data_IF_040375960503
#
_entry.id   IF_040375960503
#
_cell.length_a   1.000
_cell.length_b   1.000
_cell.length_c   1.000
_cell.angle_alpha   90.00
_cell.angle_beta   90.00
_cell.angle_gamma   90.00
#
_symmetry.space_group_name_H-M   'P 1'
#
loop_
_entity.id
_entity.type
_entity.pdbx_description
1 polymer ?
#
# COMPACT_ATOMS: atom_id res chain seq x y z
N UNK A 1 20.88 36.49 -6.12
CA UNK A 1 20.87 34.91 -6.08
C UNK A 1 21.87 34.07 -5.92
N UNK A 2 21.67 32.57 -4.75
CA UNK A 2 22.62 32.06 -4.13
C UNK A 2 23.79 31.94 -4.87
N UNK A 3 24.82 32.62 -4.66
CA UNK A 3 26.27 32.30 -5.77
C UNK A 3 27.02 31.30 -5.70
N UNK A 4 26.32 30.23 -6.46
CA UNK A 4 26.92 29.07 -6.70
C UNK A 4 27.77 28.66 -8.19
N UNK A 5 28.29 28.15 -8.25
CA UNK A 5 29.11 28.02 -9.64
C UNK A 5 28.07 27.06 -10.42
N UNK A 6 27.47 25.94 -9.59
CA UNK A 6 26.34 25.40 -10.33
C UNK A 6 24.70 25.15 -9.32
N UNK A 7 24.48 24.49 -10.58
CA UNK A 7 23.03 24.34 -10.07
C UNK A 7 23.18 23.12 -8.52
N UNK A 8 23.53 22.13 -8.64
CA UNK A 8 24.01 20.97 -7.85
C UNK A 8 23.27 21.25 -6.30
N UNK A 9 24.07 22.16 -5.71
CA UNK A 9 23.78 22.20 -4.04
C UNK A 9 22.59 22.92 -3.80
N UNK A 10 22.13 23.71 -5.00
CA UNK A 10 20.96 24.01 -4.83
C UNK A 10 19.62 23.08 -5.26
N UNK A 11 20.14 21.93 -5.76
CA UNK A 11 18.65 20.65 -6.20
C UNK A 11 19.29 19.96 -4.80
N UNK A 12 20.56 19.77 -4.13
CA UNK A 12 20.51 18.95 -3.25
C UNK A 12 20.37 19.59 -1.76
N UNK A 13 20.43 20.51 -1.67
CA UNK A 13 20.16 21.24 -0.68
C UNK A 13 19.24 22.19 0.12
N UNK A 14 18.94 22.99 -0.83
CA UNK A 14 17.55 24.38 -1.28
C UNK A 14 16.63 23.99 -1.85
N UNK A 15 16.58 22.85 -2.70
CA UNK A 15 15.35 22.17 -3.45
C UNK A 15 14.53 21.30 -2.24
N UNK A 16 13.11 21.61 -2.04
CA UNK A 16 12.75 21.02 -1.31
C UNK A 16 12.06 19.22 -1.86
N UNK A 17 12.21 18.29 -0.75
CA UNK A 17 11.91 17.06 -1.62
C UNK A 17 10.91 17.14 -2.60
N UNK A 18 9.65 18.34 -2.09
CA UNK A 18 8.64 17.78 -2.57
C UNK A 18 8.05 19.11 -3.11
N UNK A 19 8.14 19.23 -4.82
CA UNK A 19 7.50 20.84 -4.93
C UNK A 19 6.39 20.60 -5.61
N UNK A 20 5.22 20.79 -4.40
CA UNK A 20 3.61 21.05 -4.25
C UNK A 20 3.05 21.35 -5.77
N UNK A 21 4.42 22.99 -6.21
CA UNK A 21 3.50 23.70 -7.37
C UNK A 21 3.95 24.04 -8.82
N UNK A 22 3.28 24.04 -9.01
CA UNK A 22 3.51 23.59 -11.27
C UNK A 22 4.21 24.99 -11.54
N UNK A 23 5.97 24.58 -11.54
CA UNK A 23 6.86 25.71 -11.52
C UNK A 23 6.37 25.65 -12.84
N UNK A 24 6.00 25.16 -13.82
CA UNK A 24 5.96 25.29 -15.16
C UNK A 24 4.78 26.11 -15.52
N UNK A 25 3.58 25.82 -14.90
CA UNK A 25 2.35 26.75 -15.19
C UNK A 25 3.14 28.60 -14.38
N UNK A 26 4.14 28.93 -13.69
CA UNK A 26 4.21 30.00 -12.80
C UNK A 26 5.31 30.55 -14.01
N UNK A 27 6.24 29.99 -14.62
CA UNK A 27 7.13 30.51 -16.10
C UNK A 27 6.04 30.39 -16.48
N UNK A 28 5.52 29.94 -17.48
CA UNK A 28 4.21 30.44 -18.64
C UNK A 28 3.67 31.41 -17.93
N UNK A 29 3.48 32.12 -16.72
CA UNK A 29 2.42 33.19 -16.49
C UNK A 29 1.04 32.15 -16.57
N UNK A 30 0.74 31.00 -17.17
CA UNK A 30 -0.83 30.32 -16.71
C UNK A 30 -1.29 30.26 -15.48
N UNK A 31 -2.48 29.21 -15.45
CA UNK A 31 -3.41 29.26 -14.36
C UNK A 31 -2.29 27.81 -14.02
N UNK A 32 -2.01 28.22 -12.35
CA UNK A 32 -1.48 26.53 -12.58
C UNK A 32 -2.83 25.30 -11.95
N UNK A 33 -1.98 24.24 -12.41
CA UNK A 33 -2.77 22.97 -11.94
C UNK A 33 -3.08 22.38 -10.25
N UNK A 34 -3.22 22.90 -9.57
CA UNK A 34 -2.87 23.02 -7.91
C UNK A 34 -3.47 21.51 -7.83
N UNK A 35 -4.44 21.36 -8.20
CA UNK A 35 -5.51 19.50 -8.20
C UNK A 35 -4.45 18.55 -8.60
N UNK A 36 -3.84 18.54 -9.74
CA UNK A 36 -2.90 17.31 -10.42
C UNK A 36 -1.86 17.70 -9.42
N UNK A 37 -0.61 18.21 -9.45
CA UNK A 37 0.06 18.80 -8.72
C UNK A 37 -0.07 18.27 -7.33
N UNK A 38 -0.66 18.07 -6.47
CA UNK A 38 -1.88 17.84 -5.16
C UNK A 38 -1.90 16.59 -5.10
N UNK A 39 -2.17 15.85 -6.70
CA UNK A 39 -2.59 14.70 -6.79
C UNK A 39 -1.44 13.94 -6.77
N UNK A 40 -0.46 14.39 -7.73
CA UNK A 40 0.66 13.59 -8.56
C UNK A 40 1.73 13.79 -7.26
N UNK A 41 2.02 14.97 -6.60
CA UNK A 41 2.86 14.77 -5.21
C UNK A 41 2.25 14.60 -3.63
N UNK A 42 1.14 14.19 -3.82
CA UNK A 42 0.81 12.94 -2.50
C UNK A 42 1.26 11.71 -2.65
N UNK A 43 1.65 11.82 -1.19
CA UNK A 43 2.50 10.61 -0.76
C UNK A 43 2.16 9.57 -1.10
N UNK A 44 0.96 8.98 -1.37
CA UNK A 44 0.44 7.98 -1.45
C UNK A 44 0.52 7.33 -2.94
N UNK A 45 0.03 8.30 -3.82
CA UNK A 45 -0.34 8.99 -5.42
C UNK A 45 0.81 8.04 -6.30
N UNK A 46 2.39 7.90 -5.63
CA UNK A 46 3.02 7.04 -6.42
C UNK A 46 3.46 5.75 -5.76
N UNK A 47 2.83 5.53 -4.83
CA UNK A 47 3.15 4.55 -4.14
C UNK A 47 1.94 3.44 -4.13
N UNK A 48 3.14 2.17 -5.14
CA UNK A 48 2.23 0.69 -5.05
C UNK A 48 1.48 0.30 -4.75
N UNK A 49 0.43 -0.54 -4.95
CA UNK A 49 -0.29 -1.46 -3.98
C UNK A 49 0.20 -2.03 -3.63
N UNK A 50 1.32 -2.67 -4.16
CA UNK A 50 2.05 -3.96 -4.63
C UNK A 50 3.20 -3.90 -3.58
N UNK A 51 3.59 -2.51 -3.11
CA UNK A 51 5.02 -2.16 -2.49
C UNK A 51 4.49 -2.97 -1.38
N UNK A 52 5.57 -4.08 -0.98
CA UNK A 52 5.81 -4.70 0.09
C UNK A 52 5.29 -3.66 1.72
N UNK A 53 3.92 -3.60 2.15
CA UNK A 53 4.06 -2.53 3.46
C UNK A 53 4.73 -2.93 5.00
N UNK A 54 4.58 -4.40 4.71
CA UNK A 54 5.27 -4.89 6.11
C UNK A 54 6.38 -6.49 5.69
N UNK A 55 6.94 -6.97 6.72
CA UNK A 55 7.55 -8.31 6.80
C UNK A 55 6.76 -9.14 6.25
N UNK A 56 7.09 -10.49 6.02
CA UNK A 56 6.47 -11.58 5.86
C UNK A 56 6.49 -12.53 7.37
N UNK A 57 5.41 -13.60 7.15
CA UNK A 57 6.19 -14.17 8.48
C UNK A 57 7.83 -14.64 8.50
N UNK A 58 8.09 -15.24 7.44
CA UNK A 58 8.97 -15.76 7.43
C UNK A 58 10.42 -15.09 7.32
N UNK A 59 10.08 -13.74 6.85
CA UNK A 59 11.25 -12.24 7.05
C UNK A 59 11.45 -12.45 8.37
N UNK A 60 9.98 -11.95 8.92
CA UNK A 60 10.28 -11.99 10.25
C UNK A 60 11.03 -12.64 11.18
N UNK A 61 10.61 -14.37 10.93
CA UNK A 61 11.08 -14.81 11.58
C UNK A 61 13.10 -15.00 11.55
N UNK A 62 13.37 -15.10 10.18
CA UNK A 62 14.87 -14.78 9.76
C UNK A 62 15.40 -13.70 10.86
N UNK A 63 14.77 -13.15 11.29
CA UNK A 63 15.56 -12.30 12.14
C UNK A 63 15.93 -12.68 13.39
N UNK A 64 15.43 -13.49 13.72
CA UNK A 64 15.54 -14.29 15.22
C UNK A 64 16.86 -15.87 15.41
N UNK A 65 16.90 -15.38 13.65
CA UNK A 65 18.36 -16.10 13.56
C UNK A 65 19.57 -15.07 13.51
N UNK A 66 19.89 -14.00 13.62
CA UNK A 66 20.73 -13.25 13.98
C UNK A 66 21.54 -13.67 15.32
N UNK A 67 22.79 -13.56 14.68
CA UNK A 67 23.82 -14.17 15.89
C UNK A 67 23.74 -12.58 16.98
N UNK A 68 23.63 -11.81 16.82
CA UNK A 68 23.56 -10.57 18.13
C UNK A 68 22.07 -11.06 19.13
N UNK A 69 21.09 -11.68 18.20
CA UNK A 69 19.72 -11.58 19.31
C UNK A 69 20.14 -13.16 19.44
N UNK A 70 21.05 -14.07 19.25
CA UNK A 70 21.17 -15.40 19.59
C UNK A 70 21.94 -15.15 21.29
N UNK A 71 23.07 -14.36 21.00
CA UNK A 71 23.87 -13.88 21.78
C UNK A 71 23.09 -13.44 22.99
N UNK A 72 22.06 -12.48 23.03
CA UNK A 72 21.15 -11.57 24.00
C UNK A 72 20.02 -13.11 24.93
N UNK A 73 19.97 -13.93 23.62
CA UNK A 73 18.85 -14.47 24.04
C UNK A 73 19.21 -15.92 25.13
N UNK A 74 20.74 -16.26 24.87
CA UNK A 74 21.57 -17.18 25.75
C UNK A 74 22.53 -15.87 26.96
N UNK A 75 22.50 -15.15 27.24
CA UNK A 75 22.88 -14.36 28.25
C UNK A 75 21.20 -14.30 28.99
N UNK A 76 20.20 -13.54 28.50
CA UNK A 76 18.98 -14.00 29.14
C UNK A 76 18.72 -14.93 29.63
N UNK A 77 19.10 -16.65 28.71
CA UNK A 77 19.11 -18.06 29.57
C UNK A 77 20.17 -17.94 30.40
N UNK A 78 20.91 -17.56 30.80
CA UNK A 78 22.32 -17.60 31.88
C UNK A 78 21.56 -17.32 33.03
N UNK A 79 21.01 -15.75 32.90
CA UNK A 79 20.95 -15.00 33.99
C UNK A 79 19.76 -15.49 34.30
N UNK A 80 18.24 -15.79 33.64
CA UNK A 80 17.41 -16.71 34.53
C UNK A 80 17.48 -17.93 35.68
N UNK A 81 18.74 -18.63 35.23
CA UNK A 81 19.00 -19.94 36.04
C UNK A 81 19.55 -19.63 36.76
N UNK A 82 20.75 -18.15 36.69
CA UNK A 82 21.27 -17.78 37.75
C UNK A 82 19.91 -17.15 39.17
N UNK A 83 19.08 -17.23 38.61
CA UNK A 83 18.15 -16.82 39.78
C UNK A 83 17.36 -15.46 40.27
N UNK A 84 16.49 -15.62 40.12
CA UNK A 84 15.40 -13.85 40.49
C UNK A 84 15.69 -13.31 41.91
N UNK A 85 16.41 -14.18 42.35
CA UNK A 85 16.34 -13.79 44.13
C UNK A 85 17.54 -12.59 44.46
N UNK A 86 18.43 -12.00 43.78
CA UNK A 86 19.37 -11.03 43.70
C UNK A 86 18.47 -9.99 42.42
N UNK A 87 18.44 -8.93 43.68
CA UNK A 87 18.46 -7.14 42.80
C UNK A 87 19.06 -6.88 41.69
N UNK A 88 19.94 -7.06 41.85
CA UNK A 88 21.32 -7.07 40.73
C UNK A 88 21.29 -8.10 39.42
N UNK A 89 20.97 -9.34 40.03
CA UNK A 89 20.45 -9.68 38.49
C UNK A 89 18.64 -9.33 37.96
N UNK A 90 17.64 -9.25 38.69
CA UNK A 90 16.29 -8.48 38.43
C UNK A 90 17.06 -7.43 37.22
N UNK A 91 17.89 -6.65 37.80
CA UNK A 91 18.33 -5.62 36.87
C UNK A 91 18.83 -5.46 35.48
N UNK A 92 19.76 -6.64 35.60
CA UNK A 92 20.70 -7.18 34.43
C UNK A 92 19.36 -7.95 33.44
N UNK A 93 18.77 -8.31 33.86
CA UNK A 93 17.40 -9.16 33.01
C UNK A 93 17.08 -8.29 32.65
N UNK A 94 16.47 -6.92 32.97
CA UNK A 94 16.02 -5.97 32.62
C UNK A 94 16.63 -5.62 31.20
N UNK A 95 16.95 -4.99 31.48
CA UNK A 95 18.52 -4.34 30.76
C UNK A 95 18.55 -5.18 29.30
N UNK A 96 18.73 -6.83 29.65
CA UNK A 96 18.79 -7.16 28.10
C UNK A 96 18.02 -7.59 27.68
N UNK A 97 16.44 -7.94 28.47
CA UNK A 97 14.79 -7.72 27.82
C UNK A 97 15.12 -6.43 26.92
N UNK A 98 15.37 -5.33 27.69
CA UNK A 98 15.35 -4.41 27.03
C UNK A 98 15.85 -4.03 25.09
N UNK A 99 17.14 -4.49 25.70
CA UNK A 99 18.10 -4.63 24.74
C UNK A 99 17.63 -5.78 23.42
N UNK A 100 17.27 -7.00 23.67
CA UNK A 100 16.75 -7.78 22.98
C UNK A 100 15.42 -6.78 22.07
N UNK A 101 14.54 -6.60 22.90
CA UNK A 101 13.36 -5.35 22.07
C UNK A 101 13.58 -4.67 20.58
N UNK A 102 14.88 -4.13 21.10
CA UNK A 102 15.77 -2.91 20.71
C UNK A 102 15.96 -3.37 19.68
N UNK A 103 17.11 -4.40 19.39
CA UNK A 103 17.84 -5.41 18.56
C UNK A 103 16.65 -5.85 17.56
N UNK A 104 15.88 -6.27 17.94
CA UNK A 104 14.92 -6.98 17.31
C UNK A 104 13.89 -5.99 16.08
N UNK A 105 13.52 -4.57 16.98
CA UNK A 105 12.90 -3.90 16.30
C UNK A 105 13.93 -3.06 15.46
N UNK A 106 15.13 -3.16 15.74
CA UNK A 106 16.13 -2.31 14.62
C UNK A 106 16.12 -3.32 13.60
N UNK A 107 16.52 -4.51 13.34
CA UNK A 107 16.86 -5.32 12.66
C UNK A 107 15.44 -5.61 11.75
N UNK A 108 14.67 -5.70 12.05
CA UNK A 108 13.29 -5.67 11.64
C UNK A 108 12.96 -4.32 10.51
N UNK A 109 13.21 -3.22 11.29
CA UNK A 109 13.36 -1.61 10.51
C UNK A 109 14.51 -1.99 9.65
N UNK A 110 15.46 -2.30 9.71
CA UNK A 110 16.72 -2.69 8.61
C UNK A 110 16.53 -3.49 7.49
N UNK A 111 15.81 -4.74 7.60
CA UNK A 111 15.05 -5.84 6.82
C UNK A 111 14.18 -5.07 5.95
N UNK A 112 13.21 -4.14 6.54
CA UNK A 112 11.90 -3.80 5.81
C UNK A 112 12.62 -2.83 4.73
N UNK A 113 13.64 -2.20 5.46
CA UNK A 113 14.18 -1.41 4.42
C UNK A 113 14.80 -2.05 2.94
N UNK A 114 15.57 -3.11 3.33
CA UNK A 114 16.18 -3.68 2.47
C UNK A 114 14.95 -3.92 1.33
N UNK A 115 14.28 -5.12 1.93
CA UNK A 115 13.07 -5.81 0.96
C UNK A 115 12.40 -4.28 0.37
N UNK A 116 11.92 -3.40 0.96
CA UNK A 116 11.32 -2.23 -0.12
C UNK A 116 12.58 -1.71 -1.32
N UNK A 117 13.38 -1.64 -1.06
CA UNK A 117 14.65 -1.15 -2.12
C UNK A 117 14.82 -2.05 -2.80
N UNK A 118 14.91 -3.28 -2.56
CA UNK A 118 15.37 -4.31 -3.82
C UNK A 118 14.05 -4.65 -4.66
N UNK A 119 12.91 -4.61 -3.60
CA UNK A 119 11.53 -4.04 -4.48
C UNK A 119 11.34 -3.45 -6.07
N UNK A 120 11.75 -2.05 -5.26
CA UNK A 120 11.52 -1.28 -6.32
C UNK A 120 12.15 -1.89 -8.12
N UNK A 121 13.58 -1.48 -8.28
CA UNK A 121 14.21 -2.78 -9.39
C UNK A 121 13.62 -3.64 -9.74
N UNK A 122 13.34 -5.52 -9.00
CA UNK A 122 12.36 -5.79 -9.25
C UNK A 122 11.71 -6.06 -9.83
N UNK A 123 10.63 -4.93 -9.46
CA UNK A 123 9.33 -4.99 -9.87
C UNK A 123 9.50 -4.46 -11.10
N UNK A 124 10.51 -3.45 -11.55
CA UNK A 124 10.71 -2.49 -12.59
C UNK A 124 10.95 -3.66 -13.67
N UNK A 125 11.65 -4.71 -13.42
CA UNK A 125 12.35 -5.50 -14.84
C UNK A 125 10.77 -6.33 -14.87
N UNK A 126 9.73 -7.15 -13.35
CA UNK A 126 8.82 -7.86 -13.80
C UNK A 126 8.19 -7.09 -14.81
N UNK A 127 7.25 -5.60 -14.57
CA UNK A 127 7.06 -5.21 -15.34
C UNK A 127 7.31 -4.35 -16.57
N UNK A 128 8.74 -4.35 -17.40
CA UNK A 128 9.25 -4.62 -18.50
C UNK A 128 8.77 -5.94 -19.25
N UNK A 129 9.01 -6.89 -18.18
CA UNK A 129 8.93 -8.41 -18.44
C UNK A 129 7.59 -8.47 -19.12
N UNK A 130 6.44 -8.03 -18.51
CA UNK A 130 4.77 -8.30 -18.77
C UNK A 130 4.87 -7.41 -20.30
N UNK A 131 5.58 -6.25 -19.80
CA UNK A 131 5.00 -5.51 -21.06
C UNK A 131 5.25 -5.97 -22.35
N UNK A 132 6.75 -6.61 -22.66
CA UNK A 132 7.48 -7.38 -23.88
C UNK A 132 6.75 -8.57 -23.97
N UNK A 133 6.15 -9.01 -22.88
CA UNK A 133 4.92 -10.44 -22.88
C UNK A 133 3.68 -9.71 -23.72
N UNK A 134 3.61 -8.55 -23.76
CA UNK A 134 2.21 -8.21 -24.23
C UNK A 134 1.00 -8.35 -22.90
N UNK A 135 1.41 -8.36 -21.71
CA UNK A 135 0.66 -8.68 -20.19
C UNK A 135 0.68 -7.08 -19.92
N UNK A 136 -0.76 -7.16 -18.94
CA UNK A 136 -0.90 -5.78 -18.26
C UNK A 136 -0.21 -5.69 -17.18
N UNK A 137 0.17 -4.76 -16.77
CA UNK A 137 0.54 -4.41 -15.11
C UNK A 137 0.19 -4.85 -14.58
N UNK A 138 -1.18 -4.47 -14.48
CA UNK A 138 -2.29 -4.82 -13.35
C UNK A 138 -2.83 -6.40 -13.74
N UNK A 139 -2.55 -7.60 -12.73
CA UNK A 139 -3.40 -8.44 -12.73
C UNK A 139 -5.24 -7.75 -12.06
N UNK A 140 -6.07 -8.38 -12.77
CA UNK A 140 -7.30 -7.62 -12.56
C UNK A 140 -7.57 -7.91 -11.34
N UNK A 141 -8.21 -7.05 -10.14
CA UNK A 141 -8.44 -7.03 -9.14
C UNK A 141 -9.22 -8.46 -8.96
N UNK A 142 -9.09 -9.07 -7.94
CA UNK A 142 -9.20 -10.62 -7.44
C UNK A 142 -11.04 -9.95 -7.62
N UNK A 143 -12.11 -10.69 -7.73
CA UNK A 143 -13.35 -10.14 -8.18
C UNK A 143 -13.39 -10.26 -6.04
N UNK A 144 -14.37 -9.18 -5.45
CA UNK A 144 -14.14 -9.38 -4.02
C UNK A 144 -14.90 -10.59 -3.74
N UNK A 145 -14.63 -11.16 -2.35
CA UNK A 145 -14.24 -12.40 -1.87
C UNK A 145 -16.12 -12.55 -2.29
N UNK A 146 -16.69 -12.87 -2.41
CA UNK A 146 -18.14 -13.76 -2.87
C UNK A 146 -19.30 -12.77 -1.60
N UNK A 147 -19.09 -11.29 -1.55
CA UNK A 147 -20.17 -10.96 -0.64
C UNK A 147 -21.45 -12.05 -0.59
N UNK A 148 -21.33 -12.10 0.95
CA UNK A 148 -22.72 -13.20 0.87
C UNK A 148 -23.69 -13.16 0.37
N UNK A 149 -24.65 -14.20 -0.29
CA UNK A 149 -25.90 -14.17 -0.58
C UNK A 149 -26.89 -12.89 -1.46
N UNK A 150 -26.02 -12.59 -2.38
CA UNK A 150 -26.21 -11.27 -3.16
C UNK A 150 -27.76 -11.58 -3.59
N UNK A 151 -28.97 -10.52 -3.15
CA UNK A 151 -30.11 -11.05 -3.34
C UNK A 151 -30.41 -10.91 -4.94
N UNK A 152 -30.84 -11.94 -5.81
CA UNK A 152 -31.51 -11.98 -6.70
C UNK A 152 -31.88 -10.55 -7.92
N UNK A 153 -32.66 -10.13 -7.14
CA UNK A 153 -33.31 -8.87 -7.23
C UNK A 153 -31.55 -7.84 -7.77
N UNK A 154 -31.06 -7.45 -6.63
CA UNK A 154 -30.10 -6.65 -6.71
C UNK A 154 -29.21 -7.07 -8.20
N UNK A 155 -28.80 -8.02 -8.27
CA UNK A 155 -28.67 -9.10 -9.61
C UNK A 155 -28.68 -8.10 -10.94
N UNK A 156 -30.12 -8.47 -10.80
CA UNK A 156 -31.24 -8.01 -11.99
C UNK A 156 -30.88 -6.64 -11.82
N UNK A 157 -30.95 -5.99 -11.03
CA UNK A 157 -30.38 -4.49 -10.98
C UNK A 157 -29.45 -4.12 -11.46
N UNK A 158 -28.40 -4.87 -11.45
CA UNK A 158 -27.08 -4.25 -11.81
C UNK A 158 -26.86 -4.38 -13.36
N UNK A 159 -27.38 -5.45 -13.59
CA UNK A 159 -27.92 -6.26 -15.00
C UNK A 159 -27.90 -5.42 -16.03
N UNK A 160 -29.74 -4.93 -15.54
CA UNK A 160 -30.52 -3.90 -16.05
C UNK A 160 -29.88 -2.32 -16.49
N UNK A 161 -29.09 -1.91 -15.30
CA UNK A 161 -28.90 -0.70 -15.60
C UNK A 161 -27.80 -0.70 -16.05
N UNK A 162 -26.71 -1.65 -16.26
CA UNK A 162 -25.31 -1.63 -16.78
C UNK A 162 -25.35 -1.96 -18.30
N UNK A 163 -26.75 -2.75 -18.77
CA UNK A 163 -27.10 -3.24 -20.30
C UNK A 163 -26.35 -2.05 -21.46
N UNK A 164 -25.98 -2.80 -22.37
CA UNK A 164 -25.19 -2.14 -22.91
C UNK A 164 -26.28 -1.04 -24.03
N UNK A 165 -25.99 0.12 -24.23
CA UNK A 165 -26.87 0.66 -25.36
C UNK A 165 -27.37 0.39 -26.50
N UNK A 166 -28.68 -0.07 -27.04
CA UNK A 166 -28.90 -0.72 -28.22
C UNK A 166 -28.72 -0.16 -29.39
N UNK A 167 -28.78 -0.33 -30.50
CA UNK A 167 -28.49 0.48 -31.55
C UNK A 167 -29.77 0.38 -32.28
N UNK A 168 -31.19 0.09 -31.88
CA UNK A 168 -32.64 0.28 -32.48
C UNK A 168 -32.96 1.19 -31.56
N UNK A 169 -34.12 2.23 -31.78
CA UNK A 169 -35.20 2.38 -30.72
C UNK A 169 -35.73 1.58 -30.21
N UNK A 170 -36.52 0.56 -30.95
CA UNK A 170 -37.41 -0.68 -30.07
C UNK A 170 -36.33 -1.35 -29.12
N UNK A 171 -35.27 -1.46 -29.29
CA UNK A 171 -34.30 -2.27 -28.26
C UNK A 171 -33.96 -1.52 -27.16
N UNK A 172 -33.87 -0.05 -27.29
CA UNK A 172 -33.48 0.83 -26.58
C UNK A 172 -34.62 0.89 -25.34
N UNK A 173 -36.17 0.88 -26.03
CA UNK A 173 -37.24 1.10 -25.40
C UNK A 173 -37.28 -0.07 -24.66
N UNK A 174 -37.11 -1.50 -25.17
CA UNK A 174 -37.41 -3.19 -23.77
C UNK A 174 -36.34 -2.43 -23.44
N UNK A 175 -35.14 -2.06 -23.45
CA UNK A 175 -33.89 -2.32 -22.15
C UNK A 175 -34.35 -1.21 -21.31
N UNK A 176 -34.79 0.41 -21.35
CA UNK A 176 -35.20 0.88 -20.44
C UNK A 176 -36.62 0.33 -19.88
N UNK A 177 -37.32 0.07 -20.32
CA UNK A 177 -38.79 -1.03 -19.48
C UNK A 177 -38.11 -1.99 -18.84
N UNK A 178 -36.69 -2.96 -19.07
CA UNK A 178 -36.41 -3.37 -17.97
C UNK A 178 -36.02 -3.19 -17.12
N UNK A 179 -34.96 -1.98 -17.32
CA UNK A 179 -34.55 -1.48 -16.04
C UNK A 179 -35.37 -0.56 -14.99
N UNK A 180 -36.52 -0.63 -16.09
CA UNK A 180 -37.72 0.26 -14.76
C UNK A 180 -38.37 -0.68 -14.11
N UNK A 181 -38.42 -1.94 -14.85
CA UNK A 181 -38.80 -3.12 -13.68
C UNK A 181 -37.58 -3.87 -13.05
N UNK A 182 -36.41 -3.40 -13.04
CA UNK A 182 -35.96 -4.06 -12.53
C UNK A 182 -35.61 -3.49 -11.15
N UNK A 183 -35.95 -1.94 -11.09
CA UNK A 183 -36.16 -0.77 -10.29
C UNK A 183 -36.89 -1.15 -8.92
N UNK A 184 -38.17 -1.45 -10.00
CA UNK A 184 -39.38 -1.38 -8.77
C UNK A 184 -39.06 -3.12 -8.30
N UNK A 185 -38.24 -3.77 -9.16
CA UNK A 185 -38.50 -5.41 -8.06
C UNK A 185 -37.24 -5.28 -7.27
N UNK A 186 -36.51 -4.09 -7.19
CA UNK A 186 -35.32 -4.16 -6.00
C UNK A 186 -35.69 -3.31 -4.98
N UNK A 187 -36.88 -1.57 -5.40
CA UNK A 187 -37.59 -1.25 -4.08
C UNK A 187 -37.74 -1.78 -2.74
N UNK A 188 -38.64 -3.22 -2.68
CA UNK A 188 -39.32 -3.53 -1.33
C UNK A 188 -37.89 -4.20 -0.96
N UNK A 189 -36.86 -4.39 -1.11
CA UNK A 189 -35.93 -5.27 -0.47
C UNK A 189 -35.44 -4.41 0.18
N UNK A 190 -34.85 -4.99 2.07
CA UNK A 190 -34.03 -4.42 2.69
C UNK A 190 -33.10 -4.79 2.76
N UNK A 191 -31.79 -4.04 2.35
CA UNK A 191 -30.42 -4.50 2.37
C UNK A 191 -29.85 -4.25 3.63
N UNK A 192 -28.92 -5.43 4.06
CA UNK A 192 -28.19 -5.45 5.19
C UNK A 192 -27.39 -4.28 5.28
N UNK A 193 -27.53 -3.64 6.78
CA UNK A 193 -26.73 -3.15 7.21
C UNK A 193 -24.80 -2.57 6.95
N UNK A 194 -24.56 -1.62 6.28
CA UNK A 194 -23.45 -1.60 5.50
C UNK A 194 -22.49 -1.52 7.38
N UNK A 195 -20.99 -2.50 6.86
CA UNK A 195 -20.12 -2.37 8.10
C UNK A 195 -19.51 -1.23 8.51
#
# INVERSE_FOLDING_TARGET
MLQHKNSDPFRQNYLERVISVDTSAIVRHTRQQKALMRQACSIGYSVSKRRPTDLTPEQAASVDKDPRIQKLVEQQQTLRQAGRKSRKIAQKLEKVNKRLISERAKLRRELKHQVRNDWSPEQAVTDIERQLAGQTFEEAPQPPPNDGDVHPAQIRLVEALTATVANTVEDERRRRNNAILAVMAYCPIQEAPLP
#
